data_IF_080526196587
#
_entry.id   IF_080526196587
#
_cell.length_a   1.000
_cell.length_b   1.000
_cell.length_c   1.000
_cell.angle_alpha   90.00
_cell.angle_beta   90.00
_cell.angle_gamma   90.00
#
_symmetry.space_group_name_H-M   'P 1'
#
loop_
_entity.id
_entity.type
_entity.pdbx_description
1 polymer ?
#
# COMPACT_ATOMS: atom_id res chain seq x y z
N UNK A 1 -18.15 24.99 4.49
CA UNK A 1 -16.39 24.03 4.60
C UNK A 1 -15.73 24.72 4.56
N UNK A 2 -14.57 24.26 4.84
CA UNK A 2 -13.50 25.50 4.93
C UNK A 2 -12.76 25.39 3.35
N UNK A 3 -12.56 26.60 2.92
CA UNK A 3 -12.24 26.94 1.54
C UNK A 3 -11.14 25.95 0.94
N UNK A 4 -9.67 25.44 2.09
CA UNK A 4 -8.67 24.45 1.34
C UNK A 4 -9.85 22.75 1.60
N UNK A 5 -10.14 22.61 2.22
CA UNK A 5 -11.17 21.46 1.86
C UNK A 5 -11.99 21.55 0.32
N UNK A 6 -12.86 22.38 0.08
CA UNK A 6 -13.05 22.52 -0.96
C UNK A 6 -12.17 21.89 -2.86
N UNK A 7 -11.38 23.04 -2.42
CA UNK A 7 -10.32 23.11 -3.28
C UNK A 7 -9.29 21.78 -3.63
N UNK A 8 -9.31 20.89 -2.78
CA UNK A 8 -8.62 19.51 -2.73
C UNK A 8 -9.76 18.71 -3.29
N UNK A 9 -11.06 18.65 -2.47
CA UNK A 9 -11.97 17.77 -3.55
C UNK A 9 -12.72 17.90 -4.55
N UNK A 10 -12.07 19.36 -5.36
CA UNK A 10 -12.35 19.68 -6.73
C UNK A 10 -11.19 18.82 -7.39
N UNK A 11 -9.82 19.12 -6.73
CA UNK A 11 -8.47 18.71 -7.63
C UNK A 11 -8.81 17.05 -7.53
N UNK A 12 -9.34 16.41 -6.71
CA UNK A 12 -9.72 14.95 -6.39
C UNK A 12 -10.95 14.24 -7.69
N UNK A 13 -11.94 15.11 -7.92
CA UNK A 13 -12.70 14.96 -8.46
C UNK A 13 -11.93 14.77 -10.14
N UNK A 14 -11.42 16.19 -10.50
CA UNK A 14 -10.70 16.22 -11.50
C UNK A 14 -9.68 14.84 -12.05
N UNK A 15 -8.65 14.59 -11.28
CA UNK A 15 -8.00 13.20 -11.36
C UNK A 15 -8.75 11.94 -11.86
N UNK A 16 -9.78 11.75 -10.64
CA UNK A 16 -10.83 11.05 -10.84
C UNK A 16 -11.24 10.46 -12.24
N UNK A 17 -11.65 11.87 -12.64
CA UNK A 17 -12.21 11.65 -14.66
C UNK A 17 -10.90 10.74 -14.85
N UNK A 18 -9.72 11.10 -15.00
CA UNK A 18 -8.85 10.64 -15.71
C UNK A 18 -8.04 9.10 -15.14
N UNK A 19 -7.87 8.96 -13.55
CA UNK A 19 -8.09 8.32 -12.90
C UNK A 19 -8.55 7.20 -13.23
N UNK A 20 -9.52 6.94 -13.41
CA UNK A 20 -10.71 5.78 -12.99
C UNK A 20 -11.80 5.58 -14.17
N UNK A 21 -12.39 6.75 -14.85
CA UNK A 21 -13.12 7.18 -15.60
C UNK A 21 -12.98 6.80 -16.98
N UNK A 22 -11.68 7.77 -17.65
CA UNK A 22 -10.76 7.77 -18.81
C UNK A 22 -9.30 7.80 -18.87
N UNK A 23 -8.75 6.16 -18.01
CA UNK A 23 -7.71 5.67 -17.92
C UNK A 23 -6.74 5.93 -19.56
N UNK A 24 -5.54 6.52 -19.68
CA UNK A 24 -4.94 6.46 -20.87
C UNK A 24 -4.53 5.53 -21.20
N UNK A 25 -4.28 4.63 -20.49
CA UNK A 25 -3.91 3.14 -20.63
C UNK A 25 -3.98 2.27 -19.30
N UNK A 26 -4.93 1.16 -20.23
CA UNK A 26 -5.62 -0.09 -19.82
C UNK A 26 -4.61 -1.32 -20.14
N UNK A 27 -4.73 -2.01 -19.75
CA UNK A 27 -4.27 -3.89 -19.03
C UNK A 27 -5.15 -4.68 -19.60
N UNK A 28 -4.76 -6.16 -19.78
CA UNK A 28 -5.51 -7.32 -19.88
C UNK A 28 -5.18 -7.49 -17.83
N UNK A 29 -6.93 -8.44 -17.81
CA UNK A 29 -7.19 -8.42 -16.74
C UNK A 29 -6.07 -9.37 -16.07
N UNK A 30 -5.62 -10.16 -16.56
CA UNK A 30 -4.53 -10.94 -16.01
C UNK A 30 -3.16 -10.53 -15.47
N UNK A 31 -2.97 -9.79 -15.97
CA UNK A 31 -1.99 -8.68 -15.83
C UNK A 31 -2.11 -7.37 -15.31
N UNK A 32 -2.97 -7.49 -14.34
CA UNK A 32 -3.67 -6.39 -13.39
C UNK A 32 -3.45 -7.21 -12.58
N UNK A 33 -3.27 -8.27 -12.21
CA UNK A 33 -3.22 -9.26 -11.32
C UNK A 33 -1.73 -9.73 -11.11
N UNK A 34 -1.31 -10.52 -11.96
CA UNK A 34 0.24 -10.94 -11.85
C UNK A 34 1.32 -10.39 -11.95
N UNK A 35 1.06 -8.74 -12.66
CA UNK A 35 1.62 -7.64 -12.15
C UNK A 35 1.97 -7.25 -13.77
N UNK A 36 2.32 -5.69 -13.57
CA UNK A 36 2.56 -5.11 -15.18
C UNK A 36 3.83 -4.46 -14.96
N UNK A 37 4.55 -4.28 -15.61
CA UNK A 37 5.86 -3.08 -15.83
C UNK A 37 5.41 -2.10 -16.09
N UNK A 38 5.53 -1.25 -15.07
CA UNK A 38 5.18 0.70 -15.20
C UNK A 38 6.89 1.41 -15.31
N UNK A 39 7.31 1.95 -15.71
CA UNK A 39 8.38 2.18 -15.59
C UNK A 39 9.63 1.34 -15.16
N UNK A 40 10.36 0.85 -14.22
CA UNK A 40 11.33 0.34 -13.71
C UNK A 40 10.85 -0.66 -12.41
N UNK A 41 9.27 -0.81 -12.65
CA UNK A 41 8.52 -1.52 -11.55
C UNK A 41 7.77 -2.07 -11.27
N UNK A 42 7.64 -3.48 -11.05
CA UNK A 42 6.43 -4.40 -11.33
C UNK A 42 5.18 -3.81 -10.26
N UNK A 43 3.97 -3.24 -11.14
CA UNK A 43 3.18 -3.11 -10.25
C UNK A 43 1.72 -3.96 -9.86
N UNK A 44 1.55 -4.50 -8.93
CA UNK A 44 0.55 -5.73 -9.14
C UNK A 44 -0.63 -4.76 -8.06
N UNK A 45 -1.78 -5.63 -8.58
CA UNK A 45 -3.00 -4.77 -8.02
C UNK A 45 -3.24 -4.87 -6.53
N UNK A 46 -2.77 -5.31 -5.66
CA UNK A 46 -2.43 -5.95 -4.38
C UNK A 46 -0.95 -6.20 -4.22
N UNK A 47 -0.17 -5.17 -3.58
CA UNK A 47 0.83 -5.08 -2.90
C UNK A 47 1.39 -6.20 -1.52
N UNK A 48 2.65 -7.25 -1.85
CA UNK A 48 2.80 -7.28 -0.76
C UNK A 48 2.85 -6.76 0.49
N UNK A 49 2.89 -5.96 0.81
CA UNK A 49 2.58 -5.05 1.70
C UNK A 49 0.94 -5.40 2.66
N UNK A 50 0.18 -5.92 1.55
CA UNK A 50 -1.32 -5.93 2.31
C UNK A 50 -1.33 -7.04 2.61
N UNK A 51 -1.00 -8.26 1.67
CA UNK A 51 -0.77 -9.51 2.68
C UNK A 51 -0.04 -9.84 3.89
N UNK A 52 0.53 -8.59 4.71
CA UNK A 52 1.66 -8.86 5.56
C UNK A 52 1.05 -8.51 6.82
N UNK A 53 -0.58 -8.44 6.38
CA UNK A 53 -1.54 -8.40 7.55
C UNK A 53 -1.37 -9.89 7.84
N UNK A 54 -1.25 -10.38 7.15
CA UNK A 54 -1.59 -12.08 7.65
C UNK A 54 -0.52 -13.26 7.67
N UNK A 55 0.91 -12.27 7.90
CA UNK A 55 1.58 -12.86 8.70
C UNK A 55 3.28 -12.33 8.15
N UNK A 56 3.64 -11.35 8.98
CA UNK A 56 4.81 -10.70 8.12
C UNK A 56 6.33 -11.01 7.50
N UNK A 57 6.53 -11.50 6.59
CA UNK A 57 7.59 -12.21 5.96
C UNK A 57 7.30 -13.81 6.55
N UNK A 58 6.48 -14.13 6.91
CA UNK A 58 6.31 -16.15 6.97
C UNK A 58 5.75 -16.13 6.07
N UNK A 59 5.98 -17.94 5.36
CA UNK A 59 5.59 -18.68 4.25
C UNK A 59 3.67 -18.16 4.44
N UNK A 60 3.11 -18.22 4.89
CA UNK A 60 1.35 -17.79 5.34
C UNK A 60 1.37 -16.34 4.25
N UNK A 61 1.89 -15.46 4.48
CA UNK A 61 1.94 -14.47 3.32
C UNK A 61 1.67 -14.51 2.04
N UNK A 62 2.68 -15.42 1.90
CA UNK A 62 3.03 -15.77 0.24
C UNK A 62 1.71 -16.95 -0.20
N UNK A 63 1.56 -17.72 0.45
CA UNK A 63 0.36 -18.38 0.84
C UNK A 63 -0.89 -17.91 0.52
N UNK A 64 -1.40 -16.76 0.98
CA UNK A 64 -2.08 -16.47 1.19
C UNK A 64 -2.31 -15.16 -0.09
N UNK A 65 -1.07 -14.59 -0.25
CA UNK A 65 -1.23 -14.18 -1.54
C UNK A 65 -1.83 -14.71 -3.17
N UNK A 66 -1.15 -16.37 -3.55
CA UNK A 66 -1.24 -17.15 -4.13
C UNK A 66 -2.77 -17.56 -4.35
N UNK A 67 -3.67 -17.49 -3.19
CA UNK A 67 -4.88 -17.99 -3.31
C UNK A 67 -5.54 -17.31 -3.62
N UNK A 68 -5.68 -15.60 -3.42
CA UNK A 68 -6.24 -14.44 -3.74
C UNK A 68 -5.99 -14.43 -5.51
N UNK A 69 -4.48 -14.55 -5.60
CA UNK A 69 -4.38 -14.93 -7.18
C UNK A 69 -5.13 -15.53 -8.18
N UNK A 70 -4.75 -17.21 -7.92
CA UNK A 70 -5.52 -18.01 -8.20
C UNK A 70 -6.81 -17.90 -8.29
N UNK A 71 -7.64 -17.58 -7.16
CA UNK A 71 -8.98 -16.99 -7.61
C UNK A 71 -9.39 -16.19 -8.31
N UNK A 72 -8.72 -14.90 -8.34
CA UNK A 72 -8.96 -14.15 -9.41
C UNK A 72 -8.77 -14.64 -10.98
N UNK A 73 -7.60 -15.14 -11.43
CA UNK A 73 -7.71 -15.76 -12.02
C UNK A 73 -8.21 -16.83 -12.48
N UNK A 74 -9.01 -17.98 -11.72
CA UNK A 74 -9.96 -18.75 -12.04
C UNK A 74 -10.84 -18.29 -12.56
N UNK A 75 -11.77 -16.97 -11.51
CA UNK A 75 -13.19 -16.83 -11.99
C UNK A 75 -13.33 -15.43 -12.61
N UNK A 76 -12.14 -15.38 -13.38
CA UNK A 76 -11.51 -14.00 -14.96
C UNK A 76 -13.55 -13.86 -15.46
N UNK A 77 -13.74 -14.74 -16.02
CA UNK A 77 -14.76 -14.77 -17.26
C UNK A 77 -16.03 -14.18 -16.47
N UNK A 78 -16.34 -14.91 -14.87
CA UNK A 78 -17.68 -14.63 -14.30
C UNK A 78 -17.60 -13.22 -13.43
N UNK A 79 -16.25 -12.75 -13.07
CA UNK A 79 -16.02 -11.48 -12.39
C UNK A 79 -16.16 -10.38 -13.34
N UNK A 80 -15.53 -10.30 -14.55
CA UNK A 80 -16.05 -9.24 -15.77
C UNK A 80 -17.08 -9.61 -15.91
N UNK A 81 -17.88 -10.40 -16.32
CA UNK A 81 -19.76 -10.42 -16.76
C UNK A 81 -20.48 -9.90 -15.75
N UNK A 82 -19.50 -10.35 -14.31
CA UNK A 82 -20.80 -9.64 -13.45
C UNK A 82 -20.41 -8.18 -13.24
N UNK A 83 -19.34 -7.84 -13.25
CA UNK A 83 -18.61 -6.30 -12.77
C UNK A 83 -19.33 -5.22 -14.22
N UNK A 84 -19.52 -5.58 -15.24
CA UNK A 84 -19.95 -5.50 -16.21
C UNK A 84 -21.86 -4.98 -16.65
N UNK A 85 -22.11 -6.10 -15.37
CA UNK A 85 -23.64 -5.74 -15.10
C UNK A 85 -23.90 -5.07 -14.41
N UNK A 86 -23.42 -4.45 -13.23
CA UNK A 86 -23.50 -3.88 -12.33
C UNK A 86 -25.10 -2.66 -12.44
N UNK A 87 -25.33 -2.57 -11.83
CA UNK A 87 -26.72 -1.35 -11.84
C UNK A 87 -27.08 -0.89 -10.47
N UNK A 88 -26.65 -1.57 -9.25
CA UNK A 88 -27.53 -1.30 -8.04
C UNK A 88 -25.99 -1.49 -6.86
N UNK A 89 -26.21 -0.95 -6.21
CA UNK A 89 -25.90 -1.68 -4.05
C UNK A 89 -25.46 -2.89 -3.90
N UNK A 90 -26.83 -3.56 -4.42
CA UNK A 90 -27.04 -4.87 -3.85
C UNK A 90 -25.85 -5.66 -4.92
N UNK A 91 -25.84 -5.47 -6.33
CA UNK A 91 -25.38 -6.13 -7.24
C UNK A 91 -23.78 -6.49 -6.90
N UNK A 92 -23.37 -4.87 -6.83
CA UNK A 92 -22.07 -5.13 -5.67
C UNK A 92 -21.67 -5.83 -4.40
N UNK A 93 -22.84 -5.35 -3.59
CA UNK A 93 -22.58 -6.77 -2.13
C UNK A 93 -22.76 -8.12 -2.79
N UNK A 94 -23.09 -8.56 -3.47
CA UNK A 94 -23.84 -9.41 -3.75
C UNK A 94 -22.26 -10.56 -4.88
N UNK A 95 -21.46 -9.74 -5.72
CA UNK A 95 -20.59 -10.08 -6.05
C UNK A 95 -19.54 -10.26 -4.75
N UNK A 96 -19.08 -9.00 -4.42
CA UNK A 96 -18.19 -9.08 -2.84
C UNK A 96 -18.08 -10.12 -2.04
N UNK A 97 -19.69 -10.28 -1.30
CA UNK A 97 -20.10 -11.32 -0.76
C UNK A 97 -19.70 -12.38 -0.90
N UNK A 98 -19.96 -13.05 -2.51
CA UNK A 98 -19.46 -14.16 -2.73
C UNK A 98 -18.18 -14.40 -2.85
N UNK A 99 -17.21 -13.45 -3.56
CA UNK A 99 -15.72 -13.14 -3.13
C UNK A 99 -15.22 -13.27 -2.37
N UNK A 100 -15.51 -12.90 -1.05
CA UNK A 100 -15.36 -13.34 0.12
C UNK A 100 -15.30 -14.27 1.10
N UNK A 101 -16.63 -15.18 0.99
CA UNK A 101 -17.25 -16.48 1.10
C UNK A 101 -16.20 -17.65 0.82
N UNK A 102 -16.12 -17.47 -0.90
CA UNK A 102 -15.12 -18.48 -1.11
C UNK A 102 -13.67 -18.21 -0.75
N UNK A 103 -13.07 -16.89 -0.97
CA UNK A 103 -11.76 -16.47 -0.69
C UNK A 103 -11.35 -16.84 1.01
N UNK A 104 -12.48 -16.76 1.74
CA UNK A 104 -12.47 -17.39 3.42
C UNK A 104 -12.43 -18.47 3.45
N UNK A 105 -12.92 -19.17 2.83
CA UNK A 105 -13.09 -20.78 3.06
C UNK A 105 -11.67 -21.39 2.34
N UNK A 106 -11.18 -20.73 1.33
CA UNK A 106 -9.51 -21.27 0.91
C UNK A 106 -8.56 -20.62 1.59
N UNK A 107 -8.45 -19.95 2.53
CA UNK A 107 -7.63 -19.54 3.53
C UNK A 107 -7.70 -19.87 4.93
N UNK A 108 -9.00 -20.64 5.11
CA UNK A 108 -8.89 -21.66 6.18
C UNK A 108 -7.61 -22.01 7.05
N UNK A 109 -7.33 -22.86 5.45
CA UNK A 109 -6.15 -23.83 5.87
C UNK A 109 -4.43 -23.16 5.36
N UNK A 110 -4.61 -22.14 5.39
CA UNK A 110 -3.55 -21.26 5.04
C UNK A 110 -3.01 -19.85 5.70
N UNK A 111 -4.01 -19.72 6.88
CA UNK A 111 -3.53 -19.01 8.19
C UNK A 111 -4.37 -19.26 8.83
N UNK A 112 -3.65 -18.93 10.29
CA UNK A 112 -4.48 -18.83 11.91
C UNK A 112 -5.71 -17.72 11.65
N UNK A 113 -6.12 -18.49 12.70
CA UNK A 113 -8.48 -18.33 12.43
C UNK A 113 -8.19 -16.94 12.89
N UNK A 114 -7.02 -16.38 13.89
CA UNK A 114 -7.13 -14.99 14.40
C UNK A 114 -6.80 -14.28 13.93
N UNK A 115 -6.27 -14.28 12.32
CA UNK A 115 -6.28 -13.63 11.55
C UNK A 115 -7.41 -13.82 10.55
N UNK A 116 -8.01 -14.80 10.29
CA UNK A 116 -9.21 -14.78 9.63
C UNK A 116 -10.30 -14.28 10.06
N UNK A 117 -10.31 -13.60 12.19
CA UNK A 117 -11.20 -13.22 12.62
C UNK A 117 -11.52 -11.53 11.98
N UNK A 118 -10.81 -11.23 11.35
CA UNK A 118 -10.60 -9.89 10.87
C UNK A 118 -11.44 -9.62 9.46
N UNK A 119 -12.60 -9.52 8.98
CA UNK A 119 -13.84 -8.97 8.14
C UNK A 119 -12.44 -8.46 7.04
N UNK A 120 -12.49 -7.30 7.62
CA UNK A 120 -11.57 -6.37 6.97
C UNK A 120 -10.21 -6.39 6.45
N UNK A 121 -9.61 -7.63 7.22
CA UNK A 121 -8.27 -8.35 6.61
C UNK A 121 -8.57 -9.07 5.44
N UNK A 122 -9.62 -9.95 5.19
CA UNK A 122 -9.83 -10.19 4.28
C UNK A 122 -10.49 -9.50 3.21
N UNK A 123 -11.18 -8.71 3.36
CA UNK A 123 -11.98 -7.56 2.57
C UNK A 123 -10.77 -6.95 2.07
N UNK A 124 -10.06 -6.21 2.51
CA UNK A 124 -9.13 -4.77 1.84
C UNK A 124 -9.26 -5.55 0.13
N UNK A 125 -7.99 -6.56 0.33
CA UNK A 125 -7.36 -7.20 -0.90
C UNK A 125 -8.61 -7.52 -1.95
N UNK A 126 -9.87 -7.62 -1.56
CA UNK A 126 -10.87 -7.80 -2.56
C UNK A 126 -11.26 -6.77 -2.89
N UNK A 127 -11.26 -5.49 -2.33
CA UNK A 127 -11.52 -4.32 -3.01
C UNK A 127 -10.81 -3.27 -3.92
N UNK A 128 -9.27 -3.89 -3.15
CA UNK A 128 -8.27 -3.45 -4.33
C UNK A 128 -8.48 -3.53 -5.69
N UNK A 129 -8.78 -5.23 -5.62
CA UNK A 129 -8.86 -6.26 -6.73
C UNK A 129 -9.56 -5.40 -7.41
N UNK A 130 -11.17 -5.57 -7.06
CA UNK A 130 -12.02 -5.23 -7.53
C UNK A 130 -11.70 -3.58 -8.24
N UNK A 131 -11.24 -2.98 -7.42
CA UNK A 131 -11.10 -1.62 -7.86
C UNK A 131 -10.21 -1.77 -9.00
N UNK A 132 -8.79 -2.17 -8.73
CA UNK A 132 -7.97 -2.44 -9.96
C UNK A 132 -8.50 -2.72 -11.46
N UNK A 133 -9.07 -4.03 -11.61
CA UNK A 133 -10.38 -4.93 -12.34
C UNK A 133 -10.59 -3.85 -12.83
N UNK A 134 -11.73 -2.87 -12.63
CA UNK A 134 -12.94 -2.23 -12.74
C UNK A 134 -12.42 -1.28 -13.40
N UNK A 135 -11.22 -0.52 -13.03
CA UNK A 135 -11.13 0.98 -13.60
C UNK A 135 -9.49 0.39 -14.99
N UNK A 136 -8.67 -0.40 -14.86
CA UNK A 136 -7.75 -0.78 -15.74
C UNK A 136 -8.12 -1.72 -17.07
N UNK A 137 -8.98 -2.47 -16.61
CA UNK A 137 -8.77 -3.91 -16.94
C UNK A 137 -9.44 -3.63 -18.68
N UNK A 138 -9.24 -3.75 -19.64
CA UNK A 138 -9.82 -3.61 -21.05
C UNK A 138 -11.12 -4.04 -21.67
N UNK A 139 -11.39 -5.41 -20.37
CA UNK A 139 -12.45 -6.28 -20.87
C UNK A 139 -13.50 -5.82 -19.55
N UNK A 140 -13.61 -4.26 -19.19
CA UNK A 140 -14.17 -3.40 -18.62
C UNK A 140 -14.79 -2.38 -19.44
N UNK A 141 -16.14 -2.49 -19.85
CA UNK A 141 -16.78 -1.28 -20.26
C UNK A 141 -17.57 -0.05 -19.59
N UNK A 142 -17.95 -0.25 -18.60
CA UNK A 142 -18.93 0.23 -17.72
C UNK A 142 -18.27 1.23 -16.69
N UNK A 143 -16.75 1.57 -16.41
CA UNK A 143 -16.04 2.20 -15.68
C UNK A 143 -17.18 3.37 -14.68
N UNK A 144 -17.91 4.44 -15.23
CA UNK A 144 -18.73 4.95 -14.88
C UNK A 144 -19.67 4.54 -13.70
N UNK A 145 -20.26 3.45 -14.27
CA UNK A 145 -21.25 2.81 -13.75
C UNK A 145 -20.24 2.07 -12.41
N UNK A 146 -19.62 1.39 -12.59
CA UNK A 146 -18.97 0.81 -11.49
C UNK A 146 -18.66 1.74 -10.41
N UNK A 147 -17.96 3.24 -10.88
CA UNK A 147 -17.75 4.16 -9.85
C UNK A 147 -18.19 4.84 -8.55
N UNK A 148 -19.72 4.21 -9.15
CA UNK A 148 -21.00 4.78 -8.44
C UNK A 148 -21.15 3.61 -6.98
N UNK A 149 -20.86 2.64 -7.46
CA UNK A 149 -21.03 1.60 -6.49
C UNK A 149 -19.75 0.88 -5.90
N UNK A 150 -18.73 0.89 -6.40
CA UNK A 150 -17.41 0.29 -5.59
C UNK A 150 -17.03 0.70 -4.25
N UNK A 151 -17.02 0.19 -3.69
CA UNK A 151 -16.19 0.12 -1.88
C UNK A 151 -15.24 0.38 -1.94
N UNK A 152 -14.68 1.64 -0.79
CA UNK A 152 -13.56 1.77 -0.69
C UNK A 152 -13.05 0.76 0.45
N UNK A 153 -11.64 0.81 -0.42
CA UNK A 153 -10.46 0.10 0.12
C UNK A 153 -10.24 0.55 1.61
N UNK A 154 -10.82 -0.23 2.68
CA UNK A 154 -10.53 0.59 4.30
C UNK A 154 -9.29 0.38 4.66
N UNK A 155 -8.76 0.97 4.49
CA UNK A 155 -7.05 1.43 5.49
C UNK A 155 -6.80 2.30 6.67
N UNK A 156 -5.64 2.16 7.25
CA UNK A 156 -5.13 3.00 8.56
C UNK A 156 -4.96 4.67 7.93
N UNK A 157 -4.45 4.66 6.76
CA UNK A 157 -4.07 5.64 6.01
C UNK A 157 -5.45 6.80 5.67
N UNK A 158 -6.49 6.22 5.32
CA UNK A 158 -7.57 6.46 4.77
C UNK A 158 -7.97 6.68 6.12
N UNK A 159 -8.29 6.05 7.35
CA UNK A 159 -9.18 6.29 8.92
C UNK A 159 -7.77 7.79 9.27
N UNK A 160 -6.56 7.68 8.79
CA UNK A 160 -5.95 9.10 9.30
C UNK A 160 -6.02 10.13 8.92
N UNK A 161 -6.54 10.08 7.37
CA UNK A 161 -7.15 11.14 6.61
C UNK A 161 -8.54 12.09 7.22
N UNK A 162 -7.99 13.25 7.64
CA UNK A 162 -8.82 14.37 8.23
C UNK A 162 -10.48 14.64 7.03
N UNK A 163 -10.29 14.52 6.14
CA UNK A 163 -10.72 14.81 4.76
C UNK A 163 -11.91 13.70 4.78
N UNK A 164 -12.03 12.74 5.23
CA UNK A 164 -12.45 11.22 5.08
C UNK A 164 -12.97 10.99 6.78
N UNK A 165 -12.61 11.36 7.54
CA UNK A 165 -12.73 10.30 9.38
C UNK A 165 -12.42 12.15 10.03
N UNK A 166 -13.24 12.62 10.82
CA UNK A 166 -13.37 13.30 11.74
C UNK A 166 -12.91 12.29 12.98
N UNK A 167 -12.32 13.10 14.04
CA UNK A 167 -11.97 12.67 15.04
C UNK A 167 -13.22 11.93 16.14
N UNK A 168 -14.25 12.43 15.84
CA UNK A 168 -15.92 12.04 16.78
C UNK A 168 -15.79 11.02 15.64
N UNK A 169 -15.41 10.83 14.31
CA UNK A 169 -16.50 9.81 13.64
C UNK A 169 -15.56 8.56 14.02
N UNK A 170 -14.09 8.70 13.90
CA UNK A 170 -13.20 7.83 14.15
C UNK A 170 -13.61 7.37 15.79
N UNK A 171 -13.74 7.90 16.53
CA UNK A 171 -14.11 7.44 18.09
C UNK A 171 -15.53 6.95 18.04
N UNK A 172 -16.45 7.81 17.30
CA UNK A 172 -18.00 7.04 17.01
C UNK A 172 -18.00 5.19 16.37
N UNK A 173 -17.06 5.13 15.39
CA UNK A 173 -16.54 3.68 14.86
C UNK A 173 -15.81 2.76 15.45
N UNK A 174 -15.26 3.26 16.29
CA UNK A 174 -14.15 2.76 17.62
C UNK A 174 -12.46 2.24 16.50
N UNK A 175 -12.80 2.90 15.53
CA UNK A 175 -11.49 3.00 14.76
C UNK A 175 -10.22 3.96 14.86
N UNK A 176 -8.88 3.39 14.56
CA UNK A 176 -7.65 4.76 15.08
C UNK A 176 -6.96 4.31 13.98
N UNK A 177 -6.06 5.37 13.71
CA UNK A 177 -5.10 6.12 12.88
C UNK A 177 -3.85 4.93 12.99
N UNK A 178 -3.62 4.35 14.19
CA UNK A 178 -2.62 3.79 14.53
C UNK A 178 -2.38 2.62 14.43
N UNK A 179 -4.05 1.76 14.57
CA UNK A 179 -4.30 0.30 14.26
C UNK A 179 -4.01 0.25 12.55
N UNK A 180 -3.73 -0.86 12.77
CA UNK A 180 -3.69 -1.79 11.16
C UNK A 180 -5.47 -1.92 10.73
N UNK A 181 -5.59 -2.10 9.45
CA UNK A 181 -7.02 -2.30 8.85
C UNK A 181 -7.48 -3.60 9.28
N UNK A 182 -6.72 -4.22 10.21
CA UNK A 182 -7.08 -5.59 10.86
C UNK A 182 -8.33 -5.67 12.22
N UNK A 183 -8.52 -3.88 12.22
CA UNK A 183 -9.31 -3.21 13.53
C UNK A 183 -10.81 -3.74 13.45
N UNK A 184 -11.32 -3.96 11.89
CA UNK A 184 -12.45 -4.21 11.74
C UNK A 184 -13.28 -5.34 11.98
N UNK A 185 -13.75 -6.25 12.64
CA UNK A 185 -13.79 -7.92 13.16
C UNK A 185 -15.15 -8.34 12.47
N UNK A 186 -15.87 -7.08 12.32
CA UNK A 186 -17.54 -7.25 12.06
C UNK A 186 -18.00 -7.00 10.82
N UNK A 187 -18.90 -7.62 10.06
CA UNK A 187 -19.63 -6.89 8.62
C UNK A 187 -20.14 -6.08 9.15
N UNK A 188 -20.90 -5.83 10.01
CA UNK A 188 -22.12 -4.86 10.08
C UNK A 188 -21.01 -3.44 10.56
N UNK A 189 -20.11 -3.61 11.41
CA UNK A 189 -18.89 -2.67 11.42
C UNK A 189 -18.62 -1.62 10.21
N UNK A 190 -18.13 -2.63 9.24
CA UNK A 190 -17.35 -2.41 7.61
C UNK A 190 -18.74 -2.12 6.91
N UNK A 191 -19.96 -1.95 7.09
CA UNK A 191 -20.94 -1.65 6.41
C UNK A 191 -21.65 -0.26 6.67
N UNK A 192 -21.20 -0.31 8.16
CA UNK A 192 -21.97 1.38 8.67
C UNK A 192 -20.26 2.60 8.26
N UNK A 193 -19.05 2.15 8.36
CA UNK A 193 -18.28 2.79 7.69
C UNK A 193 -18.23 2.86 6.19
N UNK A 194 -18.76 2.34 5.49
CA UNK A 194 -19.13 2.33 4.01
C UNK A 194 -20.35 3.19 3.32
N UNK A 195 -21.74 2.65 4.41
CA UNK A 195 -22.53 3.40 4.04
C UNK A 195 -21.91 4.92 4.41
N UNK A 196 -21.38 5.80 5.82
CA UNK A 196 -21.06 6.78 6.33
C UNK A 196 -20.38 7.50 4.98
N UNK A 197 -19.46 6.52 4.47
CA UNK A 197 -18.36 7.04 3.14
C UNK A 197 -19.22 8.00 1.91
N UNK A 198 -20.07 6.60 1.74
CA UNK A 198 -20.98 7.20 0.32
C UNK A 198 -21.78 8.12 0.67
N UNK A 199 -22.57 8.34 1.65
CA UNK A 199 -23.19 9.62 2.58
C UNK A 199 -22.15 10.90 2.49
N UNK A 200 -20.57 10.83 2.85
CA UNK A 200 -19.96 12.08 2.89
C UNK A 200 -19.86 12.60 1.41
N UNK A 201 -19.23 11.23 0.29
CA UNK A 201 -18.95 11.57 -1.00
C UNK A 201 -20.16 12.20 -1.91
N UNK A 202 -21.66 12.30 -1.60
CA UNK A 202 -22.86 12.30 -1.72
C UNK A 202 -22.91 13.99 -1.75
N UNK A 203 -22.65 14.35 -0.04
CA UNK A 203 -22.80 15.74 0.21
C UNK A 203 -21.25 16.60 -0.20
N UNK A 204 -20.33 15.92 -0.11
CA UNK A 204 -19.15 16.86 -1.25
C UNK A 204 -19.44 16.83 -2.52
N UNK A 205 -20.25 16.01 -3.20
CA UNK A 205 -20.85 16.23 -4.60
C UNK A 205 -21.31 17.33 -4.75
N UNK A 206 -22.33 17.62 -3.77
CA UNK A 206 -23.43 18.61 -3.82
C UNK A 206 -23.04 19.99 -3.59
N UNK A 207 -21.78 19.63 -2.42
CA UNK A 207 -21.36 21.21 -1.87
C UNK A 207 -20.22 21.81 -3.17
N UNK A 208 -19.59 21.30 -3.61
CA UNK A 208 -18.45 21.19 -4.92
C UNK A 208 -19.45 21.08 -6.45
N UNK A 209 -20.18 21.04 -6.44
CA UNK A 209 -21.07 21.35 -8.24
C UNK A 209 -20.18 20.23 -9.00
N UNK A 210 -19.83 18.90 -8.07
CA UNK A 210 -19.07 18.26 -9.09
C UNK A 210 -19.27 16.60 -8.84
N UNK A 211 -19.06 15.88 -9.77
CA UNK A 211 -18.98 14.52 -9.42
C UNK A 211 -18.04 13.44 -8.70
N UNK A 212 -18.35 13.24 -7.12
CA UNK A 212 -17.42 12.66 -5.75
C UNK A 212 -17.79 11.59 -5.77
N UNK A 213 -17.57 10.73 -6.07
CA UNK A 213 -17.84 9.38 -5.61
C UNK A 213 -17.20 8.80 -4.70
N UNK A 214 -17.97 7.56 -3.57
CA UNK A 214 -16.89 7.12 -2.55
C UNK A 214 -15.31 6.65 -2.75
N UNK A 215 -15.46 5.91 -3.92
CA UNK A 215 -14.03 5.79 -4.28
C UNK A 215 -12.80 6.37 -4.71
N UNK A 216 -13.37 7.88 -4.84
CA UNK A 216 -12.58 8.75 -5.36
C UNK A 216 -11.83 9.25 -3.97
N UNK A 217 -12.42 8.73 -2.84
CA UNK A 217 -11.40 8.94 -1.61
C UNK A 217 -10.43 8.28 -1.17
N UNK A 218 -9.86 7.09 -2.22
CA UNK A 218 -8.76 6.29 -2.33
C UNK A 218 -7.58 7.18 -2.95
N UNK A 219 -7.87 8.36 -3.90
CA UNK A 219 -6.94 9.50 -4.21
C UNK A 219 -6.27 10.29 -3.20
N UNK A 220 -6.87 10.10 -2.11
CA UNK A 220 -5.95 11.07 -0.74
C UNK A 220 -4.95 10.17 -0.19
N UNK A 221 -5.08 8.55 -0.91
CA UNK A 221 -3.62 8.25 -0.43
C UNK A 221 -2.55 8.70 -0.79
N UNK A 222 -1.36 8.81 0.09
CA UNK A 222 -0.34 9.68 -0.36
C UNK A 222 -0.22 10.71 -1.78
N UNK A 223 -1.16 11.10 -1.51
CA UNK A 223 -1.80 12.46 -2.50
C UNK A 223 -1.96 11.49 -3.92
N UNK A 224 -2.19 10.94 -4.53
CA UNK A 224 -1.85 9.96 -5.49
C UNK A 224 -2.70 11.05 -6.56
N UNK A 225 -3.70 11.72 -6.13
CA UNK A 225 -4.74 13.55 -7.15
C UNK A 225 -3.51 14.18 -7.96
N UNK A 226 -2.28 14.24 -6.84
CA UNK A 226 -1.58 15.12 -7.52
C UNK A 226 -0.27 14.73 -8.76
N UNK A 227 -0.52 13.06 -8.19
CA UNK A 227 0.44 12.69 -8.86
C UNK A 227 0.49 11.99 -10.19
N UNK A 228 0.90 11.58 -10.88
CA UNK A 228 1.06 11.29 -13.17
C UNK A 228 -0.59 9.90 -12.71
N UNK A 229 -1.55 11.11 -13.64
CA UNK A 229 -3.10 11.06 -13.80
C UNK A 229 -3.31 10.04 -14.59
N UNK A 230 -2.44 9.01 -15.43
CA UNK A 230 -2.79 8.18 -16.37
C UNK A 230 -3.48 7.00 -15.82
N UNK A 231 -3.54 6.33 -14.70
CA UNK A 231 -4.25 5.16 -14.44
C UNK A 231 -4.12 5.28 -12.90
N UNK A 232 -4.33 4.57 -12.19
CA UNK A 232 -4.51 4.25 -10.46
C UNK A 232 -2.32 3.45 -10.58
N UNK A 233 -1.93 2.89 -11.38
CA UNK A 233 -0.68 2.47 -11.11
C UNK A 233 0.31 3.78 -11.08
N UNK A 234 0.27 4.54 -12.00
CA UNK A 234 0.80 5.91 -12.47
C UNK A 234 0.94 6.62 -11.32
N UNK A 235 -0.58 6.53 -10.89
CA UNK A 235 -0.27 8.17 -9.83
C UNK A 235 0.15 6.77 -8.25
N UNK A 236 0.19 5.81 -8.38
CA UNK A 236 1.03 5.23 -7.16
C UNK A 236 2.55 5.64 -7.42
N UNK A 237 3.09 5.88 -8.74
CA UNK A 237 4.72 6.13 -8.99
C UNK A 237 4.40 7.84 -8.27
N UNK A 238 5.24 7.62 -7.03
CA UNK A 238 6.17 9.54 -6.34
C UNK A 238 6.50 10.02 -7.67
N UNK A 239 6.44 10.74 -8.78
CA UNK A 239 6.91 11.54 -9.54
C UNK A 239 8.24 12.38 -8.62
N UNK A 240 8.97 12.09 -8.51
CA UNK A 240 10.22 13.64 -8.63
C UNK A 240 9.45 14.80 -8.39
N UNK A 241 8.45 15.39 -9.08
CA UNK A 241 8.13 16.80 -9.19
C UNK A 241 8.06 17.38 -7.81
N UNK A 242 8.48 17.12 -7.24
CA UNK A 242 9.21 18.38 -6.04
C UNK A 242 10.67 18.91 -6.17
N UNK A 243 11.11 18.36 -6.98
CA UNK A 243 12.62 19.25 -7.17
C UNK A 243 12.41 20.42 -8.58
N UNK A 244 11.38 20.65 -9.07
CA UNK A 244 11.49 21.76 -10.29
C UNK A 244 9.77 21.78 -10.60
N UNK A 245 9.81 23.10 -10.23
CA UNK A 245 8.66 23.74 -11.02
C UNK A 245 7.33 23.40 -11.14
N UNK A 246 6.65 23.90 -10.22
CA UNK A 246 4.84 23.66 -10.83
C UNK A 246 4.01 24.76 -9.72
N UNK A 247 4.77 25.60 -8.70
CA UNK A 247 4.29 26.76 -8.02
C UNK A 247 4.35 27.99 -7.80
N UNK A 248 5.80 28.72 -9.08
CA UNK A 248 6.53 29.76 -8.94
C UNK A 248 5.90 31.20 -9.73
N UNK A 249 4.94 30.40 -11.18
CA UNK A 249 4.60 31.08 -12.00
C UNK A 249 3.11 31.88 -11.81
N UNK A 250 2.34 32.00 -10.79
CA UNK A 250 1.47 33.03 -10.36
C UNK A 250 1.24 33.86 -9.26
N UNK A 251 2.11 33.91 -8.45
CA UNK A 251 2.39 35.22 -7.26
C UNK A 251 3.52 35.04 -7.23
N UNK A 252 4.61 36.35 -8.13
CA UNK A 252 4.67 37.31 -7.10
C UNK A 252 5.56 38.23 -8.34
N UNK A 253 4.26 39.21 -8.74
CA UNK A 253 4.54 40.58 -9.18
C UNK A 253 5.30 41.51 -7.69
N UNK A 254 6.09 42.09 -8.31
CA UNK A 254 7.42 43.34 -7.14
C UNK A 254 8.48 42.84 -6.60
N UNK A 255 9.47 43.28 -6.96
CA UNK A 255 10.66 43.88 -6.30
C UNK A 255 10.83 43.36 -5.04
N UNK A 256 11.94 42.64 -4.86
CA UNK A 256 12.81 42.28 -3.64
C UNK A 256 13.98 42.59 -4.47
N UNK A 257 15.12 42.72 -3.47
CA UNK A 257 16.45 43.88 -3.88
C UNK A 257 17.70 42.47 -3.91
N UNK A 258 18.34 42.75 -4.78
CA UNK A 258 19.13 41.67 -4.76
C UNK A 258 20.79 41.92 -3.76
N UNK A 259 20.31 42.07 -2.96
CA UNK A 259 21.87 41.38 -2.11
C UNK A 259 21.36 41.74 -0.89
N UNK A 260 21.55 40.04 -0.38
CA UNK A 260 21.75 39.71 0.97
C UNK A 260 22.88 37.83 0.64
N UNK A 261 23.89 37.74 0.15
CA UNK A 261 24.65 36.77 0.11
C UNK A 261 24.97 36.41 1.70
N UNK A 262 24.31 35.70 2.25
CA UNK A 262 25.04 34.83 3.71
C UNK A 262 23.71 34.14 4.15
N UNK A 263 23.65 32.98 4.16
CA UNK A 263 22.78 32.01 4.65
C UNK A 263 22.15 30.67 4.29
N UNK A 264 23.01 29.94 3.27
CA UNK A 264 22.47 28.74 2.88
C UNK A 264 24.19 27.81 2.88
N UNK A 265 24.19 27.58 3.94
CA UNK A 265 25.21 25.88 4.15
C UNK A 265 25.10 25.54 5.44
N UNK A 266 24.09 24.80 5.50
CA UNK A 266 24.34 23.53 6.73
C UNK A 266 22.58 22.86 6.19
N UNK A 267 22.70 21.70 5.41
CA UNK A 267 21.99 20.68 5.45
C UNK A 267 22.00 19.82 4.11
N UNK A 268 23.21 19.28 3.34
CA UNK A 268 23.35 18.58 2.38
C UNK A 268 24.18 17.39 3.11
N UNK A 269 24.17 17.47 4.66
CA UNK A 269 25.48 16.85 4.94
C UNK A 269 24.44 15.35 5.79
N UNK A 270 23.55 14.88 5.07
CA UNK A 270 23.37 13.23 5.32
C UNK A 270 22.85 12.80 4.75
N UNK A 271 23.22 12.36 3.73
CA UNK A 271 22.46 11.05 2.19
C UNK A 271 23.87 11.15 0.94
N UNK A 272 25.07 10.56 1.77
CA UNK A 272 26.03 10.26 0.67
C UNK A 272 27.13 9.64 1.08
N UNK A 273 26.79 8.61 2.12
CA UNK A 273 27.88 7.48 2.28
C UNK A 273 27.98 6.85 1.29
N UNK A 274 28.63 6.66 0.37
CA UNK A 274 28.93 5.94 -0.47
C UNK A 274 30.54 4.91 0.84
N UNK A 275 29.73 3.78 0.87
CA UNK A 275 30.07 3.06 1.81
C UNK A 275 30.99 2.47 0.81
N UNK A 276 32.76 2.99 1.26
CA UNK A 276 34.25 2.59 1.17
C UNK A 276 34.16 0.83 1.01
N UNK A 277 33.85 0.29 0.16
CA UNK A 277 34.27 -0.96 -0.08
C UNK A 277 35.54 -1.81 0.61
N UNK A 278 36.60 -1.04 0.70
CA UNK A 278 38.09 -1.19 1.66
C UNK A 278 37.93 -1.24 2.67
N UNK A 279 36.80 -0.35 3.74
CA UNK A 279 36.52 -0.46 5.36
C UNK A 279 35.46 -1.07 5.33
N UNK A 280 35.14 -1.88 4.66
CA UNK A 280 34.12 -3.24 4.90
C UNK A 280 34.79 -4.25 5.18
N UNK A 281 35.79 -4.69 3.99
CA UNK A 281 36.54 -5.85 4.15
C UNK A 281 37.90 -5.48 5.06
N UNK A 282 38.48 -4.47 5.64
CA UNK A 282 39.21 -4.19 6.83
C UNK A 282 38.18 -4.59 8.06
N UNK A 283 37.15 -4.24 7.96
CA UNK A 283 36.11 -4.63 9.12
C UNK A 283 35.80 -6.43 9.63
N UNK A 284 35.68 -7.33 8.18
CA UNK A 284 35.73 -8.56 7.90
C UNK A 284 36.83 -9.49 8.45
N UNK A 285 38.18 -8.71 7.86
CA UNK A 285 39.79 -9.77 8.47
C UNK A 285 39.61 -9.02 10.14
N UNK A 286 38.92 -8.59 11.19
CA UNK A 286 39.31 -8.50 12.25
C UNK A 286 37.97 -9.14 12.94
N UNK A 287 37.06 -9.46 12.44
CA UNK A 287 36.06 -10.86 12.84
C UNK A 287 36.47 -12.19 13.52
N UNK A 288 35.64 -12.72 13.76
CA UNK A 288 36.16 -14.27 14.57
C UNK A 288 36.23 -15.17 13.60
N UNK A 289 36.46 -16.30 13.41
CA UNK A 289 36.67 -17.70 12.64
C UNK A 289 35.63 -17.60 11.93
N UNK A 290 34.75 -17.80 12.63
CA UNK A 290 33.16 -18.16 12.16
C UNK A 290 33.08 -17.47 11.12
N UNK A 291 33.90 -15.92 10.87
CA UNK A 291 33.45 -14.95 9.27
C UNK A 291 34.29 -15.07 8.52
N UNK A 292 35.28 -16.52 8.46
CA UNK A 292 36.15 -17.13 7.16
C UNK A 292 35.13 -17.67 6.24
N UNK A 293 34.49 -18.08 6.59
CA UNK A 293 33.75 -19.16 5.62
C UNK A 293 32.70 -17.98 4.61
N UNK A 294 32.63 -16.74 4.72
CA UNK A 294 31.96 -16.05 3.59
C UNK A 294 33.08 -15.15 3.00
N UNK A 295 34.29 -15.01 3.03
CA UNK A 295 35.02 -14.07 2.37
C UNK A 295 34.94 -14.29 0.90
N UNK A 296 34.74 -15.05 0.14
CA UNK A 296 33.99 -15.75 -1.06
C UNK A 296 32.66 -15.50 -1.80
N UNK A 297 31.93 -15.17 -0.98
CA UNK A 297 30.54 -14.58 -0.58
C UNK A 297 30.15 -13.56 -1.88
N UNK A 298 29.10 -13.92 -2.32
CA UNK A 298 28.82 -12.66 -3.53
C UNK A 298 28.71 -11.24 -2.74
N UNK A 299 28.86 -10.26 -2.93
CA UNK A 299 28.58 -9.21 -2.67
C UNK A 299 26.89 -9.06 -2.25
N UNK A 300 26.06 -9.08 -2.92
CA UNK A 300 24.58 -9.08 -2.60
C UNK A 300 24.18 -9.99 -1.40
N UNK A 301 24.99 -11.18 -0.89
CA UNK A 301 24.49 -12.13 -0.21
C UNK A 301 25.12 -11.37 1.18
N UNK A 302 26.56 -10.74 1.25
CA UNK A 302 27.82 -10.06 2.10
C UNK A 302 26.36 -9.06 3.17
N UNK A 303 25.86 -7.86 1.42
CA UNK A 303 24.91 -6.72 2.60
C UNK A 303 23.83 -7.59 2.76
N UNK A 304 23.23 -8.75 2.28
CA UNK A 304 22.06 -9.33 3.14
C UNK A 304 22.48 -9.83 4.62
N UNK A 305 23.67 -10.31 4.78
CA UNK A 305 24.55 -10.92 5.93
C UNK A 305 24.57 -9.94 7.01
N UNK A 306 24.88 -8.39 6.75
CA UNK A 306 25.87 -7.33 7.51
C UNK A 306 24.23 -6.67 7.68
N UNK A 307 22.64 -6.79 7.20
CA UNK A 307 21.71 -6.47 7.53
C UNK A 307 20.71 -7.37 8.77
N UNK A 308 21.63 -8.79 8.34
CA UNK A 308 20.65 -10.19 9.24
C UNK A 308 21.34 -9.11 10.43
N UNK A 309 22.71 -9.27 11.01
CA UNK A 309 23.84 -8.80 12.16
C UNK A 309 23.30 -7.48 12.52
N UNK A 310 23.17 -6.58 12.19
CA UNK A 310 22.42 -5.28 12.26
C UNK A 310 21.30 -5.08 13.16
N UNK A 311 20.04 -6.19 12.61
CA UNK A 311 18.77 -6.62 13.53
C UNK A 311 18.89 -7.19 14.49
N UNK A 312 20.27 -8.36 14.70
CA UNK A 312 20.14 -9.06 15.64
C UNK A 312 20.43 -7.95 16.92
N UNK A 313 21.81 -7.14 16.57
CA UNK A 313 21.97 -6.46 17.01
C UNK A 313 21.25 -5.34 17.98
N UNK A 314 20.56 -4.53 16.83
CA UNK A 314 19.70 -3.96 17.77
C UNK A 314 18.28 -4.67 18.69
N UNK A 315 18.61 -5.63 18.49
CA UNK A 315 17.57 -6.78 19.50
C UNK A 315 18.46 -7.41 20.68
N UNK A 316 19.81 -6.88 20.82
CA UNK A 316 20.35 -7.33 21.92
C UNK A 316 20.83 -8.94 22.22
N UNK A 317 21.07 -9.05 20.47
CA UNK A 317 20.42 -10.77 20.95
C UNK A 317 22.17 -11.44 20.86
N UNK A 318 23.36 -11.09 20.74
CA UNK A 318 24.79 -10.79 20.87
C UNK A 318 24.84 -10.66 22.00
N UNK A 319 25.76 -12.34 22.46
CA UNK A 319 26.60 -11.82 23.48
C UNK A 319 27.50 -11.06 23.94
N UNK A 320 27.44 -9.78 24.67
CA UNK A 320 28.09 -8.92 24.52
C UNK A 320 29.80 -9.18 24.74
N UNK A 321 30.20 -10.44 25.25
CA UNK A 321 31.24 -10.71 25.24
C UNK A 321 32.13 -11.65 24.12
N UNK A 322 31.43 -12.13 23.32
CA UNK A 322 32.11 -13.39 22.66
C UNK A 322 31.42 -12.44 21.11
N UNK A 323 30.29 -11.61 21.02
CA UNK A 323 29.50 -11.34 19.73
C UNK A 323 29.27 -12.44 18.76
N UNK A 324 28.56 -13.47 19.86
CA UNK A 324 28.37 -14.63 18.84
C UNK A 324 26.85 -14.36 19.39
N UNK A 325 25.55 -14.93 18.67
CA UNK A 325 24.29 -14.70 18.76
C UNK A 325 24.07 -15.70 20.16
N UNK A 326 23.16 -15.08 20.90
CA UNK A 326 22.71 -16.33 22.12
C UNK A 326 21.96 -17.19 21.75
N UNK A 327 21.84 -18.34 20.61
CA UNK A 327 21.17 -19.49 20.50
C UNK A 327 20.30 -19.64 21.44
N UNK A 328 19.89 -19.15 22.44
CA UNK A 328 18.26 -19.13 23.25
C UNK A 328 17.79 -18.21 22.88
N UNK A 329 18.33 -16.87 23.13
CA UNK A 329 17.31 -15.79 22.61
C UNK A 329 17.21 -15.59 20.80
N UNK A 330 17.57 -16.68 20.18
CA UNK A 330 17.46 -16.71 18.76
C UNK A 330 16.17 -17.47 18.94
N UNK A 331 15.91 -19.02 19.70
CA UNK A 331 15.51 -19.75 19.39
C UNK A 331 13.65 -19.05 20.27
N UNK A 332 13.99 -18.09 21.29
CA UNK A 332 12.78 -17.11 21.11
C UNK A 332 12.22 -16.39 20.15
N UNK A 333 13.24 -16.15 19.34
CA UNK A 333 12.97 -15.16 17.68
C UNK A 333 12.54 -16.19 17.21
N UNK A 334 11.62 -16.51 16.96
CA UNK A 334 11.54 -17.18 15.26
C UNK A 334 11.80 -16.26 13.84
N UNK A 335 11.46 -15.41 14.32
CA UNK A 335 12.07 -14.31 12.89
C UNK A 335 13.30 -14.75 12.78
N UNK A 336 14.46 -14.11 13.75
CA UNK A 336 15.59 -14.58 13.51
C UNK A 336 16.10 -15.75 13.38
N UNK A 337 15.47 -16.98 13.93
CA UNK A 337 16.16 -18.38 13.60
C UNK A 337 15.84 -18.36 12.01
N UNK A 338 14.50 -17.89 11.74
CA UNK A 338 14.14 -18.71 10.27
C UNK A 338 15.57 -17.92 9.45
N UNK A 339 15.74 -16.70 9.47
CA UNK A 339 16.83 -15.91 9.13
C UNK A 339 17.76 -16.65 8.96
N UNK A 340 18.24 -17.38 10.32
CA UNK A 340 19.66 -17.77 10.80
C UNK A 340 19.08 -19.24 8.98
N UNK A 341 18.43 -19.83 9.83
CA UNK A 341 18.09 -21.40 9.19
C UNK A 341 18.27 -20.80 7.60
N UNK A 342 17.47 -20.11 7.08
CA UNK A 342 17.85 -20.02 5.55
C UNK A 342 18.99 -19.29 4.69
N UNK A 343 19.86 -19.06 6.15
CA UNK A 343 21.67 -18.84 5.67
C UNK A 343 22.27 -19.21 5.71
N UNK A 344 21.81 -20.43 6.85
CA UNK A 344 23.06 -21.54 7.53
C UNK A 344 22.63 -23.21 7.05
N UNK A 345 21.60 -23.55 6.10
CA UNK A 345 21.14 -24.44 5.54
C UNK A 345 21.72 -24.54 3.89
#
# INVERSE_FOLDING_TARGET
MNSEFVSKYIAISDAAGKIYINPEETYKYDDIIKGIKIENKTMMAVDKSTFQAFGRFTPNMFKVQECYIAYFIKNKESIIKSLNSISSDDDIEKIESKIFSDIHASLENETDKERLNSYNRIRKPINLYLQHISFMAREINNRENLSKYLLLPLDRIIFGIEFVFTEEKRKLFGISKSKGFGQIKEKGLYEKIQKYIKTKAIKIENEIGKPFKAIYFDLFWNDRYMNNPKNLFYSNIKTRINDLHFYEEKLVGNNFDKNNKTFLNNDEHILKEEFDQSEIIKRMVKAPSFYKKYENADLKLKSLFMKLINMVDRKGIFNKATKIPDYRLVEKNEKIKFLLDYFFE
#
